data_IF_294758563096
#
_entry.id   IF_294758563096
#
_cell.length_a   1.000
_cell.length_b   1.000
_cell.length_c   1.000
_cell.angle_alpha   90.00
_cell.angle_beta   90.00
_cell.angle_gamma   90.00
#
_symmetry.space_group_name_H-M   'P 1'
#
loop_
_entity.id
_entity.type
_entity.pdbx_description
1 polymer ?
#
# COMPACT_ATOMS: atom_id res chain seq x y z
N UNK A 1 28.25 11.81 -0.92
CA UNK A 1 26.69 12.03 -1.37
C UNK A 1 25.93 11.01 -2.44
N UNK A 2 26.34 9.54 -1.64
CA UNK A 2 25.89 8.42 -2.39
C UNK A 2 24.88 7.33 -1.06
N UNK A 3 24.39 8.59 -0.36
CA UNK A 3 22.84 7.43 0.36
C UNK A 3 21.75 7.54 -0.49
N UNK A 4 21.74 8.43 -0.73
CA UNK A 4 20.17 8.86 -2.32
C UNK A 4 20.21 7.68 -3.08
N UNK A 5 21.15 7.27 -3.93
CA UNK A 5 21.31 6.66 -4.89
C UNK A 5 20.92 5.00 -4.35
N UNK A 6 21.53 4.76 -3.33
CA UNK A 6 21.02 3.31 -2.76
C UNK A 6 19.45 3.28 -2.25
N UNK A 7 18.67 4.49 -1.93
CA UNK A 7 17.33 4.44 -2.33
C UNK A 7 16.39 4.70 -2.92
N UNK A 8 17.22 5.01 -4.62
CA UNK A 8 16.65 4.39 -5.78
C UNK A 8 16.68 3.79 -6.85
N UNK A 9 17.52 2.94 -6.03
CA UNK A 9 18.13 1.23 -6.54
C UNK A 9 16.83 0.08 -6.18
N UNK A 10 15.58 1.07 -5.40
CA UNK A 10 14.66 0.11 -4.41
C UNK A 10 13.48 0.11 -5.29
N UNK A 11 13.72 0.84 -6.45
CA UNK A 11 12.67 0.59 -7.92
C UNK A 11 12.43 -0.06 -8.80
N UNK A 12 12.08 -1.09 -8.73
CA UNK A 12 11.67 -2.53 -9.63
C UNK A 12 11.38 -3.71 -8.68
N UNK A 13 10.41 -3.27 -7.31
CA UNK A 13 9.55 -4.19 -6.88
C UNK A 13 7.91 -3.45 -7.68
N UNK A 14 6.80 -5.07 -7.59
CA UNK A 14 5.62 -4.45 -8.09
C UNK A 14 4.97 -3.64 -7.56
N UNK A 15 3.93 -2.83 -8.54
CA UNK A 15 2.85 -2.12 -7.44
C UNK A 15 2.55 -2.75 -6.31
N UNK A 16 2.47 -3.67 -5.76
CA UNK A 16 1.52 -4.61 -5.18
C UNK A 16 3.27 -4.77 -3.94
N UNK A 17 4.10 -4.61 -4.43
CA UNK A 17 4.98 -5.00 -3.51
C UNK A 17 5.59 -3.10 -2.85
N UNK A 18 5.53 -2.47 -3.40
CA UNK A 18 5.56 -0.96 -3.06
C UNK A 18 4.69 -0.74 -1.95
N UNK A 19 3.17 -0.62 -2.48
CA UNK A 19 2.09 -0.54 -1.84
C UNK A 19 2.21 -1.30 -0.55
N UNK A 20 2.56 -2.68 -0.52
CA UNK A 20 2.71 -3.97 0.65
C UNK A 20 3.83 -3.08 1.61
N UNK A 21 5.11 -3.05 1.68
CA UNK A 21 6.14 -2.35 2.07
C UNK A 21 5.75 -0.95 2.95
N UNK A 22 5.50 -0.03 1.58
CA UNK A 22 4.76 1.34 2.49
C UNK A 22 3.57 0.92 3.77
N UNK A 23 2.96 0.19 3.66
CA UNK A 23 1.46 -0.37 5.00
C UNK A 23 2.54 -0.65 5.96
N UNK A 24 3.35 -1.58 5.44
CA UNK A 24 4.11 -3.04 6.50
C UNK A 24 5.16 -1.94 7.37
N UNK A 25 5.48 -1.12 6.87
CA UNK A 25 6.25 -0.25 7.53
C UNK A 25 5.69 0.73 8.86
N UNK A 26 4.49 1.09 8.28
CA UNK A 26 3.54 2.26 8.96
C UNK A 26 2.83 1.17 10.33
N UNK A 27 2.49 -0.03 9.58
CA UNK A 27 1.75 -0.63 9.90
C UNK A 27 0.31 -0.17 9.59
N UNK A 28 0.03 0.78 9.38
CA UNK A 28 -1.24 1.45 8.59
C UNK A 28 -1.11 2.51 7.55
N UNK A 29 -1.98 2.51 6.71
CA UNK A 29 -1.92 3.80 5.65
C UNK A 29 -3.16 4.06 5.03
N UNK A 30 -3.83 5.30 4.70
CA UNK A 30 -4.62 5.94 4.20
C UNK A 30 -4.47 5.40 2.75
N UNK A 31 -5.29 4.80 2.19
CA UNK A 31 -5.51 5.27 0.10
C UNK A 31 -4.81 6.41 -0.23
N UNK A 32 -5.58 7.74 0.60
CA UNK A 32 -4.76 9.02 0.41
C UNK A 32 -3.39 8.56 0.15
N UNK A 33 -2.71 8.44 1.11
CA UNK A 33 -1.36 8.34 1.25
C UNK A 33 -0.50 7.83 0.67
N UNK A 34 -1.04 6.46 0.32
CA UNK A 34 -0.77 5.44 -0.78
C UNK A 34 -0.53 6.06 -1.89
N UNK A 35 -1.68 6.95 -2.43
CA UNK A 35 -1.91 7.67 -3.40
C UNK A 35 -0.72 8.89 -3.59
N UNK A 36 -0.40 9.64 -2.76
CA UNK A 36 0.16 10.77 -2.98
C UNK A 36 2.16 10.14 -2.76
N UNK A 37 1.98 8.78 -1.98
CA UNK A 37 3.04 8.17 -2.49
C UNK A 37 3.99 7.28 -3.26
N UNK A 38 2.84 6.71 -4.31
CA UNK A 38 3.29 6.18 -5.38
C UNK A 38 3.67 7.06 -6.59
N UNK A 39 2.42 8.13 -6.24
CA UNK A 39 2.04 9.50 -7.34
C UNK A 39 1.27 8.59 -8.28
N UNK A 40 0.43 7.67 -8.84
CA UNK A 40 -0.53 6.78 -9.27
C UNK A 40 -1.80 7.26 -8.69
N UNK A 41 -3.05 6.79 -9.52
CA UNK A 41 -4.24 7.22 -9.24
C UNK A 41 -4.81 5.82 -8.84
N UNK A 42 -6.31 6.56 -8.29
CA UNK A 42 -7.02 5.07 -7.88
C UNK A 42 -7.24 3.78 -8.39
N UNK A 43 -7.60 4.38 -9.92
CA UNK A 43 -8.00 2.69 -10.53
C UNK A 43 -6.72 1.97 -11.07
N UNK A 44 -5.48 2.83 -10.72
CA UNK A 44 -3.72 2.10 -10.99
C UNK A 44 -3.71 1.06 -9.72
N UNK A 45 -4.02 1.52 -8.03
CA UNK A 45 -3.61 0.75 -7.09
C UNK A 45 -4.90 -0.17 -6.79
N UNK A 46 -5.86 0.23 -7.16
CA UNK A 46 -7.41 -0.55 -6.53
C UNK A 46 -7.14 -1.86 -7.01
N UNK A 47 -6.98 -2.61 -8.43
CA UNK A 47 -6.53 -4.06 -8.18
C UNK A 47 -5.34 -4.54 -7.29
N UNK A 48 -4.35 -3.67 -7.34
CA UNK A 48 -2.72 -3.87 -6.57
C UNK A 48 -3.04 -4.22 -5.13
N UNK A 49 -3.89 -3.39 -4.34
CA UNK A 49 -4.75 -3.91 -3.23
C UNK A 49 -5.81 -4.63 -3.18
N UNK A 50 -6.35 -4.88 -4.14
CA UNK A 50 -7.30 -6.57 -4.18
C UNK A 50 -6.50 -7.72 -4.31
N UNK A 51 -5.38 -7.73 -4.64
CA UNK A 51 -4.52 -8.57 -5.14
C UNK A 51 -4.28 -8.76 -3.73
N UNK A 52 -3.58 -8.09 -3.19
CA UNK A 52 -2.84 -7.94 -1.80
C UNK A 52 -3.56 -8.32 -0.60
N UNK A 53 -5.24 -7.90 -0.92
CA UNK A 53 -6.03 -8.49 0.13
C UNK A 53 -6.39 -9.68 -0.10
N UNK A 54 -6.61 -10.24 -1.38
CA UNK A 54 -6.82 -11.95 -1.50
C UNK A 54 -5.77 -12.55 -1.50
N UNK A 55 -4.50 -11.88 -1.32
CA UNK A 55 -3.34 -12.69 -1.04
C UNK A 55 -3.26 -12.59 0.83
N UNK A 56 -3.85 -12.05 1.22
CA UNK A 56 -4.41 -11.84 3.07
C UNK A 56 -2.73 -11.14 3.46
N UNK A 57 -2.43 -10.12 2.56
CA UNK A 57 -1.66 -9.76 3.23
C UNK A 57 -1.65 -7.86 3.80
N UNK A 58 -2.95 -7.80 3.28
CA UNK A 58 -3.24 -6.40 3.86
C UNK A 58 -4.71 -6.49 4.06
N UNK A 59 -5.40 -5.72 5.00
CA UNK A 59 -6.60 -5.83 5.56
C UNK A 59 -7.38 -4.24 4.64
N UNK A 60 -8.23 -3.92 3.48
CA UNK A 60 -8.67 -2.69 3.90
C UNK A 60 -9.91 -2.23 4.76
N UNK A 61 -10.03 -1.53 5.65
CA UNK A 61 -11.03 -1.06 6.13
C UNK A 61 -12.00 -0.01 5.40
N UNK A 62 -13.07 -0.27 5.05
CA UNK A 62 -13.45 0.33 3.93
C UNK A 62 -14.51 1.62 4.90
N UNK A 63 -14.29 2.82 4.67
CA UNK A 63 -15.11 3.44 5.34
C UNK A 63 -16.55 3.88 5.01
N UNK A 64 -17.11 3.78 3.50
CA UNK A 64 -18.18 3.74 3.14
C UNK A 64 -18.79 2.66 1.81
N UNK A 65 -19.14 1.32 1.80
CA UNK A 65 -19.62 0.82 0.97
C UNK A 65 -18.17 -0.39 0.87
N UNK A 66 -18.02 -1.11 -0.50
CA UNK A 66 -17.32 -2.42 -0.74
C UNK A 66 -16.29 -1.49 -2.02
N UNK A 67 -16.42 -0.40 -2.46
CA UNK A 67 -15.42 0.13 -3.55
C UNK A 67 -14.62 1.05 -2.17
N UNK A 68 -13.22 0.86 -3.00
CA UNK A 68 -11.81 1.75 -2.53
C UNK A 68 -12.14 3.38 -2.16
N UNK A 69 -11.97 3.74 -1.59
CA UNK A 69 -11.79 5.07 -1.73
C UNK A 69 -10.55 6.02 -0.81
N UNK A 70 -10.53 7.17 -1.21
CA UNK A 70 -9.49 7.74 -0.42
C UNK A 70 -9.21 7.89 0.75
N UNK A 71 -10.63 7.54 1.85
CA UNK A 71 -10.89 7.91 2.78
C UNK A 71 -10.50 6.39 3.47
N UNK A 72 -10.58 5.44 2.64
CA UNK A 72 -10.16 3.50 3.49
C UNK A 72 -8.82 3.67 3.91
N UNK A 73 -8.93 2.93 4.87
CA UNK A 73 -7.66 2.78 5.76
C UNK A 73 -7.31 1.05 5.56
N UNK A 74 -5.61 1.26 5.22
CA UNK A 74 -5.53 -0.45 4.44
C UNK A 74 -4.38 -0.61 5.66
N UNK A 75 -4.63 -2.05 6.42
CA UNK A 75 -3.66 -2.24 7.33
C UNK A 75 -2.71 -3.55 6.91
N UNK A 76 -1.78 -3.57 7.61
CA UNK A 76 -0.79 -4.84 7.30
C UNK A 76 -1.10 -5.95 8.55
N UNK A 77 -0.84 -6.91 7.38
CA UNK A 77 -1.62 -8.48 7.98
C UNK A 77 -0.58 -8.70 9.21
N UNK A 78 1.17 -8.73 8.62
CA UNK A 78 1.88 -9.22 9.52
C UNK A 78 1.67 -8.29 11.12
N UNK A 79 0.96 -7.38 11.50
CA UNK A 79 0.60 -6.45 12.70
C UNK A 79 -0.15 -7.20 13.73
N UNK A 80 -0.99 -8.40 13.05
CA UNK A 80 -1.51 -9.57 13.89
C UNK A 80 -1.07 -11.21 14.26
N UNK A 81 0.42 -10.75 14.13
CA UNK A 81 1.68 -12.07 14.55
C UNK A 81 2.62 -11.86 15.21
N UNK A 82 2.50 -10.60 16.29
CA UNK A 82 2.99 -10.91 17.36
C UNK A 82 2.52 -11.11 18.54
#
# INVERSE_FOLDING_TARGET
>A
EDLIEMLENIHEGSLEDQIYHFVHDRGRASVAEILDYSKETLNVIQPAIGDLEQSGRLVVLHKNGKSLQRSDVILGMDYFGR
#
